data_IF_467977925829
#
_entry.id   IF_467977925829
#
_cell.length_a   1.000
_cell.length_b   1.000
_cell.length_c   1.000
_cell.angle_alpha   90.00
_cell.angle_beta   90.00
_cell.angle_gamma   90.00
#
_symmetry.space_group_name_H-M   'P 1'
#
loop_
_entity.id
_entity.type
_entity.pdbx_description
1 polymer ?
#
# COMPACT_ATOMS: atom_id res chain seq x y z
N UNK A 1 -9.81 -22.61 -14.10
CA UNK A 1 -9.37 -21.84 -13.13
C UNK A 1 -10.03 -20.13 -13.91
N UNK A 2 -9.94 -19.24 -12.80
CA UNK A 2 -10.34 -18.15 -13.29
C UNK A 2 -9.39 -17.19 -14.08
N UNK A 3 -10.14 -16.63 -15.02
CA UNK A 3 -9.38 -15.55 -15.84
C UNK A 3 -9.54 -14.15 -15.27
N UNK A 4 -8.51 -13.18 -15.19
CA UNK A 4 -8.99 -11.60 -15.17
C UNK A 4 -9.90 -10.97 -15.46
N UNK A 5 -10.35 -10.23 -15.09
CA UNK A 5 -11.50 -9.34 -16.04
C UNK A 5 -10.47 -8.29 -17.27
N UNK A 6 -10.14 -8.03 -17.20
CA UNK A 6 -8.81 -7.02 -17.37
C UNK A 6 -7.76 -6.92 -17.38
N UNK A 7 -6.88 -6.98 -18.14
CA UNK A 7 -5.22 -6.22 -18.07
C UNK A 7 -4.80 -5.31 -18.87
N UNK A 8 -4.52 -4.32 -17.68
CA UNK A 8 -3.65 -3.14 -18.46
C UNK A 8 -2.03 -3.64 -19.11
N UNK A 9 -1.93 -3.18 -19.91
CA UNK A 9 -0.36 -3.20 -21.02
C UNK A 9 0.13 -1.57 -21.39
N UNK A 10 0.97 -1.20 -21.17
CA UNK A 10 1.50 -0.12 -21.22
C UNK A 10 2.85 0.30 -20.32
N UNK A 11 3.44 -0.59 -19.11
CA UNK A 11 4.82 -0.55 -19.11
C UNK A 11 5.59 -1.47 -19.88
N UNK A 12 6.87 -1.24 -19.96
CA UNK A 12 8.00 -1.93 -20.67
C UNK A 12 8.63 -2.92 -19.01
N UNK A 13 8.71 -2.07 -18.12
CA UNK A 13 9.31 -2.75 -16.86
C UNK A 13 8.60 -3.27 -16.57
N UNK A 14 9.15 -4.01 -15.30
CA UNK A 14 8.44 -4.32 -14.00
C UNK A 14 7.51 -3.30 -13.38
N UNK A 15 6.29 -3.82 -13.20
CA UNK A 15 5.46 -2.52 -12.44
C UNK A 15 5.80 -3.31 -10.84
N UNK A 16 6.41 -2.39 -9.98
CA UNK A 16 6.87 -2.23 -8.53
C UNK A 16 5.54 -1.74 -7.54
N UNK A 17 4.44 -1.06 -8.13
CA UNK A 17 3.48 -0.80 -7.25
C UNK A 17 2.06 -0.62 -7.92
N UNK A 18 0.72 -0.74 -7.23
CA UNK A 18 -0.14 -0.09 -7.61
C UNK A 18 -0.93 0.86 -6.93
N UNK A 19 -1.91 1.58 -7.26
CA UNK A 19 -2.76 2.15 -6.29
C UNK A 19 -4.02 2.41 -7.23
N UNK A 20 -5.69 2.24 -6.04
CA UNK A 20 -6.68 3.08 -6.52
C UNK A 20 -6.51 4.13 -5.70
N UNK A 21 -7.28 5.16 -6.48
CA UNK A 21 -7.48 6.11 -6.04
C UNK A 21 -8.67 6.88 -5.29
N UNK A 22 -8.70 7.50 -4.48
CA UNK A 22 -10.39 7.31 -3.04
C UNK A 22 -11.29 7.08 -3.99
N UNK A 23 -11.52 7.24 -4.62
CA UNK A 23 -13.32 7.07 -5.12
C UNK A 23 -13.62 6.07 -6.25
N UNK A 24 -12.08 5.17 -6.47
CA UNK A 24 -11.79 3.82 -7.50
C UNK A 24 -12.17 4.35 -8.89
N UNK A 25 -11.87 5.55 -9.35
CA UNK A 25 -12.35 6.24 -10.77
C UNK A 25 -11.16 5.84 -11.36
N UNK A 26 -9.59 6.02 -10.75
CA UNK A 26 -8.35 5.95 -10.88
C UNK A 26 -7.56 4.82 -10.40
N UNK A 27 -6.86 4.54 -11.74
CA UNK A 27 -5.77 3.18 -10.64
C UNK A 27 -4.24 3.86 -11.15
N UNK A 28 -3.81 4.17 -10.22
CA UNK A 28 -1.92 4.60 -10.65
C UNK A 28 -1.35 3.28 -10.30
N UNK A 29 -0.04 3.20 -11.43
CA UNK A 29 0.95 2.55 -11.09
C UNK A 29 2.49 3.01 -11.43
N UNK A 30 3.17 2.20 -10.74
CA UNK A 30 5.01 2.59 -11.14
C UNK A 30 5.77 1.66 -11.65
N UNK A 31 6.65 1.48 -12.04
CA UNK A 31 7.36 0.71 -13.06
C UNK A 31 9.01 1.08 -12.41
N UNK A 32 9.38 -0.36 -12.60
CA UNK A 32 11.06 -0.32 -11.99
C UNK A 32 12.01 1.22 -12.96
N UNK A 33 11.56 1.57 -13.86
CA UNK A 33 12.01 2.30 -15.00
C UNK A 33 11.53 4.10 -14.27
N UNK A 34 10.84 3.95 -13.56
CA UNK A 34 10.42 5.42 -12.78
C UNK A 34 9.13 6.10 -13.69
N UNK A 35 8.39 4.98 -14.96
CA UNK A 35 7.64 6.13 -15.25
C UNK A 35 6.15 5.41 -14.52
N UNK A 36 5.35 6.99 -14.18
CA UNK A 36 4.06 6.69 -13.89
C UNK A 36 3.33 6.80 -14.46
N UNK A 37 2.13 5.79 -14.19
CA UNK A 37 0.54 5.67 -15.39
C UNK A 37 -0.64 6.00 -14.51
N UNK A 38 -1.43 6.49 -15.08
CA UNK A 38 -3.00 6.63 -14.79
C UNK A 38 -3.30 5.90 -15.44
N UNK A 39 -4.39 5.19 -15.13
CA UNK A 39 -5.38 4.59 -15.68
C UNK A 39 -7.06 4.85 -15.20
N UNK A 40 -7.71 5.20 -16.59
CA UNK A 40 -9.03 5.56 -16.36
C UNK A 40 -9.70 4.03 -16.18
N UNK A 41 -10.38 3.71 -14.89
CA UNK A 41 -11.09 2.45 -14.68
C UNK A 41 -12.30 2.69 -14.82
N UNK A 42 -13.19 3.08 -15.68
CA UNK A 42 -14.35 3.22 -16.88
C UNK A 42 -13.92 3.10 -18.16
N UNK A 43 -13.54 3.44 -18.38
CA UNK A 43 -12.66 2.99 -19.85
C UNK A 43 -11.60 1.82 -20.22
N UNK A 44 -10.95 1.61 -19.53
CA UNK A 44 -9.74 1.05 -19.08
C UNK A 44 -8.40 1.14 -20.02
N UNK A 45 -8.26 2.36 -20.12
CA UNK A 45 -7.06 2.71 -20.90
C UNK A 45 -5.87 3.97 -20.16
N UNK A 46 -5.42 3.83 -20.42
CA UNK A 46 -4.53 5.21 -19.67
C UNK A 46 -4.94 6.26 -19.98
N UNK A 47 -5.20 7.46 -18.76
CA UNK A 47 -5.07 8.47 -18.99
C UNK A 47 -4.28 9.32 -19.04
N UNK A 48 -3.39 9.41 -18.40
CA UNK A 48 -1.79 10.49 -18.19
C UNK A 48 -0.86 9.20 -17.63
N UNK A 49 0.26 9.85 -18.17
CA UNK A 49 1.39 9.29 -18.41
C UNK A 49 2.89 10.49 -17.74
N UNK A 50 3.96 9.80 -16.73
CA UNK A 50 4.83 10.84 -16.32
C UNK A 50 5.79 9.71 -16.77
N UNK A 51 6.69 10.04 -18.13
CA UNK A 51 7.98 9.10 -17.90
C UNK A 51 8.53 10.00 -17.21
N UNK A 52 9.81 9.24 -16.36
CA UNK A 52 10.63 9.67 -15.76
C UNK A 52 10.21 10.43 -14.50
N UNK A 53 8.88 10.28 -13.81
CA UNK A 53 8.67 10.55 -12.69
C UNK A 53 10.04 10.65 -11.25
N UNK A 54 10.19 9.64 -11.65
CA UNK A 54 11.29 9.27 -10.19
C UNK A 54 12.97 9.17 -11.48
N UNK A 55 13.88 9.14 -11.04
CA UNK A 55 15.51 9.22 -11.50
C UNK A 55 15.78 7.25 -11.25
N UNK A 56 14.76 6.55 -10.87
CA UNK A 56 14.85 4.90 -10.69
C UNK A 56 13.65 4.77 -10.42
N UNK A 57 13.68 3.82 -9.76
CA UNK A 57 12.69 2.66 -9.53
C UNK A 57 11.49 3.09 -8.66
N UNK A 58 9.90 3.13 -9.10
CA UNK A 58 9.05 3.83 -8.31
C UNK A 58 8.94 3.15 -6.96
N UNK A 59 8.96 2.48 -6.08
CA UNK A 59 9.23 1.88 -5.13
C UNK A 59 7.58 1.39 -4.48
N UNK A 60 6.77 2.97 -4.33
CA UNK A 60 5.33 3.07 -3.66
C UNK A 60 4.27 4.16 -4.61
N UNK A 61 3.39 3.72 -4.28
CA UNK A 61 2.82 4.70 -5.29
C UNK A 61 1.46 4.69 -3.99
N UNK A 62 0.96 6.10 -3.29
CA UNK A 62 0.02 6.28 -2.68
C UNK A 62 -1.21 7.80 -3.25
N UNK A 63 -2.06 8.23 -2.09
CA UNK A 63 -2.85 8.94 -2.59
C UNK A 63 -3.29 9.76 -1.06
N UNK A 64 -3.50 11.13 -1.38
CA UNK A 64 -4.04 12.03 -0.04
C UNK A 64 -5.39 12.60 -0.34
N UNK A 65 -5.83 12.10 -1.43
CA UNK A 65 -7.65 12.15 -2.57
C UNK A 65 -7.52 11.84 -3.75
N UNK A 66 -8.53 12.28 -4.16
CA UNK A 66 -8.85 11.39 -5.40
C UNK A 66 -7.96 12.16 -6.43
N UNK A 67 -7.88 12.42 -6.49
CA UNK A 67 -6.41 14.07 -7.56
C UNK A 67 -5.20 14.04 -7.08
N UNK A 68 -4.66 13.89 -5.89
CA UNK A 68 -3.21 14.30 -4.99
C UNK A 68 -2.42 12.66 -5.07
N UNK A 69 -1.80 12.70 -5.78
CA UNK A 69 -0.46 11.18 -6.04
C UNK A 69 0.42 11.46 -5.00
N UNK A 70 0.97 10.45 -4.60
CA UNK A 70 2.38 10.66 -3.77
C UNK A 70 3.04 9.68 -4.26
N UNK A 71 4.05 9.51 -4.99
CA UNK A 71 5.38 8.55 -5.03
C UNK A 71 6.30 8.51 -4.77
N UNK A 72 6.94 7.31 -4.45
CA UNK A 72 8.68 7.09 -3.53
C UNK A 72 9.28 6.03 -4.74
N UNK A 73 10.71 7.15 -4.71
CA UNK A 73 11.54 6.03 -6.07
C UNK A 73 12.58 5.77 -4.96
N UNK A 74 13.38 4.99 -5.80
CA UNK A 74 14.81 4.99 -5.39
C UNK A 74 15.76 6.01 -5.49
N UNK A 75 15.37 7.07 -5.72
CA UNK A 75 16.18 8.49 -5.82
C UNK A 75 16.11 8.78 -4.82
N UNK A 76 15.74 8.57 -3.34
CA UNK A 76 15.38 9.21 -2.61
C UNK A 76 14.58 10.31 -2.56
N UNK A 77 13.69 10.21 -3.50
CA UNK A 77 12.48 11.31 -3.49
C UNK A 77 10.67 11.00 -3.31
N UNK A 78 10.32 11.51 -2.62
CA UNK A 78 8.87 11.55 -2.35
C UNK A 78 7.92 12.51 -3.34
N UNK A 79 7.70 12.05 -3.94
CA UNK A 79 7.27 13.16 -5.21
C UNK A 79 5.53 13.11 -4.87
N UNK A 80 5.23 14.44 -4.52
CA UNK A 80 3.57 14.77 -4.76
C UNK A 80 2.61 15.24 -5.99
N UNK A 81 1.89 14.61 -6.85
CA UNK A 81 1.65 15.26 -8.10
C UNK A 81 0.10 15.28 -7.71
N UNK A 82 -0.10 16.36 -8.80
CA UNK A 82 -1.54 17.07 -8.70
C UNK A 82 -2.01 16.45 -10.12
N UNK A 83 -3.31 15.50 -10.39
CA UNK A 83 -3.70 15.26 -11.50
C UNK A 83 -4.96 15.98 -11.81
N UNK A 84 -4.54 16.37 -13.01
CA UNK A 84 -5.55 16.92 -13.60
C UNK A 84 -6.68 16.29 -14.71
N UNK A 85 -7.74 16.20 -13.97
CA UNK A 85 -8.21 14.32 -15.43
C UNK A 85 -9.46 14.65 -15.90
N UNK A 86 -9.26 15.22 -16.99
CA UNK A 86 -10.45 15.72 -17.80
C UNK A 86 -11.00 14.23 -18.75
N UNK A 87 -12.04 14.08 -19.12
CA UNK A 87 -12.90 12.71 -19.38
C UNK A 87 -11.96 11.51 -20.35
N UNK A 88 -11.52 12.11 -21.07
CA UNK A 88 -10.69 11.02 -21.93
C UNK A 88 -8.47 11.33 -21.95
N UNK A 89 -8.80 12.45 -21.54
CA UNK A 89 -7.27 12.69 -21.17
C UNK A 89 -7.00 13.42 -19.62
N UNK A 90 -5.46 13.41 -19.29
CA UNK A 90 -5.13 13.92 -18.13
C UNK A 90 -3.48 14.42 -18.09
N UNK A 91 -3.42 15.07 -17.65
CA UNK A 91 -2.37 15.75 -16.76
C UNK A 91 -1.67 16.06 -15.02
N UNK A 92 -0.37 15.16 -15.50
CA UNK A 92 0.25 15.33 -13.70
C UNK A 92 1.24 16.53 -13.47
N UNK A 93 1.09 17.05 -12.62
CA UNK A 93 2.13 18.33 -12.53
C UNK A 93 2.62 18.04 -11.19
N UNK A 94 4.17 17.98 -10.94
CA UNK A 94 4.74 17.82 -9.40
C UNK A 94 4.12 18.96 -8.64
N UNK A 95 3.86 19.07 -7.65
CA UNK A 95 3.79 19.85 -6.42
C UNK A 95 4.42 20.30 -5.68
N UNK A 96 5.09 19.10 -5.28
CA UNK A 96 5.96 19.21 -4.64
C UNK A 96 7.24 17.83 -4.29
N UNK A 97 8.42 18.00 -3.92
CA UNK A 97 9.06 16.93 -3.99
C UNK A 97 10.06 17.02 -2.06
N UNK A 98 10.12 15.43 -1.54
CA UNK A 98 10.44 15.59 -0.54
C UNK A 98 12.10 14.52 -0.36
N UNK A 99 12.71 15.15 -0.06
CA UNK A 99 13.75 13.90 0.51
C UNK A 99 13.32 12.92 1.86
N UNK A 100 13.30 11.32 1.34
CA UNK A 100 13.01 10.15 1.96
C UNK A 100 14.04 9.44 1.74
N UNK A 101 14.13 8.24 2.82
CA UNK A 101 15.19 6.82 2.74
C UNK A 101 14.60 6.09 2.22
N UNK A 102 15.47 5.85 0.76
CA UNK A 102 14.80 5.03 -0.09
C UNK A 102 15.69 3.44 -0.38
N UNK A 103 16.90 3.63 0.23
CA UNK A 103 17.43 2.02 -0.07
C UNK A 103 17.52 1.08 1.07
N UNK A 104 16.14 1.20 2.06
CA UNK A 104 15.85 0.16 3.25
C UNK A 104 13.88 -0.36 1.80
N UNK A 105 13.54 -1.07 1.95
CA UNK A 105 12.28 -1.67 1.57
C UNK A 105 10.93 -1.33 1.90
N UNK A 106 11.28 -0.40 2.97
CA UNK A 106 10.24 0.22 4.13
C UNK A 106 9.78 1.64 2.83
N UNK A 107 7.90 1.18 2.57
CA UNK A 107 7.51 2.16 1.64
C UNK A 107 6.99 3.22 2.95
N UNK A 108 6.75 4.45 2.67
CA UNK A 108 5.61 5.53 2.94
C UNK A 108 4.62 5.23 3.27
N UNK A 109 3.50 5.93 4.50
CA UNK A 109 2.65 5.55 4.46
C UNK A 109 1.71 6.99 4.54
N UNK A 110 0.52 6.97 3.92
CA UNK A 110 -0.32 8.12 3.69
C UNK A 110 -1.53 7.81 4.58
N UNK A 111 -2.18 8.59 4.96
CA UNK A 111 -3.89 8.93 5.26
C UNK A 111 -4.35 10.48 5.57
N UNK A 112 -5.16 10.57 5.29
CA UNK A 112 -5.66 11.99 4.76
C UNK A 112 -4.94 13.10 4.63
N UNK A 113 -4.75 14.00 4.94
CA UNK A 113 -3.31 14.99 4.66
C UNK A 113 -1.90 14.54 5.02
N UNK A 114 -1.88 13.49 5.57
CA UNK A 114 -0.85 12.85 6.52
C UNK A 114 0.25 12.35 5.85
N UNK A 115 1.52 12.05 5.54
CA UNK A 115 2.33 11.22 5.17
C UNK A 115 3.28 11.08 5.79
N UNK A 116 3.83 9.92 6.36
CA UNK A 116 4.96 9.18 7.09
C UNK A 116 5.88 8.79 6.08
N UNK A 117 7.14 9.07 6.07
CA UNK A 117 8.12 8.06 5.55
C UNK A 117 9.62 8.07 6.58
N UNK A 118 10.69 7.42 5.83
CA UNK A 118 12.10 7.49 6.88
C UNK A 118 12.87 8.75 6.21
N UNK A 119 13.52 8.67 7.53
CA UNK A 119 14.11 10.20 6.83
C UNK A 119 15.81 9.77 6.52
N UNK A 120 16.37 10.29 5.55
CA UNK A 120 17.27 10.40 4.54
C UNK A 120 18.34 9.98 4.97
N UNK A 121 19.58 8.99 5.51
CA UNK A 121 20.40 9.61 5.75
C UNK A 121 20.18 9.43 7.46
N UNK A 122 19.35 9.11 8.33
CA UNK A 122 19.11 9.16 9.45
C UNK A 122 18.74 7.84 10.28
N UNK A 123 19.17 6.64 10.44
CA UNK A 123 18.65 5.99 10.68
C UNK A 123 18.00 5.10 12.09
N UNK A 124 16.51 4.79 12.16
CA UNK A 124 15.56 4.58 12.95
C UNK A 124 15.03 6.18 13.19
N UNK A 125 15.03 7.03 12.22
CA UNK A 125 14.40 8.21 12.36
C UNK A 125 13.11 8.32 11.24
N UNK A 126 12.08 8.84 11.64
CA UNK A 126 10.79 9.05 10.31
C UNK A 126 10.50 10.55 10.71
N UNK A 127 10.24 10.95 9.51
CA UNK A 127 9.35 12.16 9.67
C UNK A 127 7.59 12.09 8.97
N UNK A 128 6.83 12.88 9.99
CA UNK A 128 5.68 13.29 9.42
C UNK A 128 5.32 14.47 8.92
N UNK A 129 5.00 14.47 7.47
CA UNK A 129 4.20 15.42 6.51
C UNK A 129 2.99 15.88 6.99
N UNK A 130 2.30 17.16 6.92
CA UNK A 130 1.02 17.43 6.92
C UNK A 130 0.96 18.43 5.38
N UNK A 131 0.44 17.57 4.31
CA UNK A 131 -0.02 18.48 2.83
C UNK A 131 -1.14 20.09 3.14
N UNK A 132 -1.86 19.79 4.12
CA UNK A 132 -2.43 21.04 4.49
C UNK A 132 -1.68 22.02 4.45
N UNK A 133 -1.30 21.88 5.44
CA UNK A 133 -0.44 22.91 6.09
C UNK A 133 1.06 23.34 5.74
N UNK A 134 1.40 22.13 4.90
CA UNK A 134 2.63 22.68 4.49
C UNK A 134 3.92 22.26 5.36
N UNK A 135 4.01 21.49 6.03
CA UNK A 135 4.98 21.44 7.65
C UNK A 135 5.42 19.71 7.82
N UNK A 136 6.63 19.92 8.41
CA UNK A 136 7.28 18.51 8.22
C UNK A 136 7.98 18.44 9.54
N UNK A 137 7.87 17.79 10.26
CA UNK A 137 8.33 17.46 11.90
C UNK A 137 9.15 15.79 11.93
N UNK A 138 10.24 15.87 11.83
CA UNK A 138 10.96 14.11 12.34
C UNK A 138 10.89 13.98 13.77
N UNK A 139 11.26 12.34 13.87
CA UNK A 139 10.78 12.13 15.91
C UNK A 139 11.33 10.49 15.41
N UNK A 140 11.89 9.94 16.20
CA UNK A 140 12.34 8.67 16.56
C UNK A 140 11.56 7.37 16.43
N UNK A 141 12.08 6.24 15.66
CA UNK A 141 10.81 5.18 15.96
C UNK A 141 12.46 3.92 15.90
N UNK A 142 13.48 4.32 16.29
CA UNK A 142 14.88 3.54 16.58
C UNK A 142 14.24 2.08 17.57
N UNK A 143 14.44 1.44 17.20
CA UNK A 143 15.09 -0.12 17.79
C UNK A 143 16.04 -0.54 18.20
N UNK A 144 16.78 -0.60 19.38
CA UNK A 144 17.49 -1.63 19.70
C UNK A 144 17.56 -3.17 19.45
N UNK A 145 17.95 -3.83 18.10
CA UNK A 145 18.14 -5.14 18.24
C UNK A 145 18.44 -5.95 19.49
N UNK A 146 18.07 -6.79 20.69
CA UNK A 146 18.55 -7.31 21.36
C UNK A 146 19.82 -9.01 20.87
N UNK A 147 19.95 -8.67 19.65
CA UNK A 147 20.88 -10.06 19.50
C UNK A 147 22.30 -9.31 20.03
N UNK A 148 22.85 -10.28 20.37
CA UNK A 148 24.45 -10.38 21.21
C UNK A 148 25.21 -10.27 20.25
N UNK A 149 25.13 -10.03 18.69
CA UNK A 149 26.41 -9.56 17.96
C UNK A 149 26.13 -8.13 17.66
N UNK A 150 26.65 -7.00 17.98
CA UNK A 150 26.71 -5.98 17.77
C UNK A 150 25.40 -4.93 18.05
N UNK A 151 25.15 -3.53 18.44
CA UNK A 151 24.04 -2.97 18.67
C UNK A 151 23.99 -2.54 16.95
N UNK A 152 23.40 -3.62 16.07
CA UNK A 152 22.76 -3.36 15.17
C UNK A 152 21.20 -2.98 15.39
N UNK A 153 20.69 -1.70 14.24
CA UNK A 153 19.57 -1.47 14.30
C UNK A 153 19.06 -2.31 13.68
N UNK A 154 17.61 -2.15 14.22
CA UNK A 154 16.84 -3.03 13.78
C UNK A 154 15.38 -1.84 12.99
N UNK A 155 15.57 -2.60 11.66
CA UNK A 155 15.34 -1.59 10.52
C UNK A 155 13.97 -1.58 10.31
N UNK A 156 13.56 -0.48 9.89
CA UNK A 156 11.50 -0.69 9.63
C UNK A 156 11.98 -1.15 7.71
N UNK A 157 10.68 -2.11 8.11
CA UNK A 157 10.50 -2.66 6.94
C UNK A 157 8.81 -2.32 6.43
N UNK A 158 8.01 -2.12 6.62
CA UNK A 158 6.85 -1.49 6.30
C UNK A 158 6.01 -0.92 8.16
N UNK A 159 4.83 0.10 7.21
CA UNK A 159 4.16 1.11 7.95
C UNK A 159 2.85 1.37 7.74
N UNK A 160 1.94 1.73 8.78
CA UNK A 160 0.74 1.72 8.30
C UNK A 160 0.17 2.88 9.12
N UNK A 161 -0.05 4.02 8.59
CA UNK A 161 -0.84 5.27 9.42
C UNK A 161 -1.94 5.43 9.46
N UNK A 162 -2.81 5.76 10.30
CA UNK A 162 -4.20 6.36 10.55
C UNK A 162 -4.31 7.24 11.65
N UNK A 163 -5.33 8.10 10.68
CA UNK A 163 -5.51 9.41 11.10
C UNK A 163 -7.12 9.43 11.96
N UNK A 164 -7.52 9.23 13.02
CA UNK A 164 -9.34 9.64 13.57
C UNK A 164 -9.11 9.91 15.23
N UNK A 165 -9.02 11.21 14.50
CA UNK A 165 -9.01 12.22 15.96
C UNK A 165 -7.33 11.90 16.48
N UNK A 166 -6.47 10.98 16.30
CA UNK A 166 -5.52 10.76 16.92
C UNK A 166 -4.02 9.95 15.70
N UNK A 167 -3.35 10.45 15.77
CA UNK A 167 -2.69 9.85 14.38
C UNK A 167 -1.82 8.78 15.34
N UNK A 168 -1.97 7.75 14.60
CA UNK A 168 -1.65 6.26 14.95
C UNK A 168 -0.37 6.14 13.99
N UNK A 169 1.15 5.60 14.18
CA UNK A 169 1.89 4.82 13.14
C UNK A 169 2.40 3.47 13.60
N UNK A 170 2.07 2.28 13.10
CA UNK A 170 2.35 0.98 12.97
C UNK A 170 3.35 0.62 12.36
N UNK A 171 4.35 0.39 12.81
CA UNK A 171 5.39 -0.03 12.23
C UNK A 171 6.31 -1.58 12.08
N UNK A 172 6.02 -2.24 11.36
CA UNK A 172 7.04 -3.71 11.15
C UNK A 172 8.53 -3.62 11.07
N UNK A 173 9.06 -3.50 11.55
CA UNK A 173 10.59 -3.95 11.76
C UNK A 173 10.99 -5.62 11.18
N UNK A 174 12.70 -5.60 10.40
CA UNK A 174 13.06 -6.49 10.08
C UNK A 174 13.54 -7.71 10.78
N UNK A 175 13.58 -7.52 12.42
CA UNK A 175 13.42 -8.30 13.25
C UNK A 175 11.86 -8.89 13.71
N UNK A 176 10.83 -8.78 12.95
CA UNK A 176 9.24 -9.46 13.06
C UNK A 176 8.64 -8.71 14.31
N UNK A 177 9.06 -7.46 14.81
CA UNK A 177 8.26 -6.85 15.72
C UNK A 177 7.44 -5.89 15.24
N UNK A 178 6.38 -5.71 15.48
CA UNK A 178 5.50 -4.66 15.46
C UNK A 178 5.78 -3.60 16.82
N UNK A 179 5.32 -2.23 16.29
CA UNK A 179 5.02 -1.39 17.32
C UNK A 179 4.23 -0.29 16.98
N UNK A 180 3.55 0.34 17.42
CA UNK A 180 2.40 0.75 17.40
C UNK A 180 3.08 2.20 18.08
N UNK A 181 2.86 3.39 17.49
CA UNK A 181 2.79 4.90 17.89
C UNK A 181 2.14 5.78 18.24
N UNK A 182 1.56 6.74 19.13
CA UNK A 182 1.06 7.72 19.02
C UNK A 182 1.94 8.95 18.93
N UNK A 183 1.52 9.54 17.68
CA UNK A 183 2.45 10.97 17.15
C UNK A 183 1.45 12.23 17.70
N UNK A 184 1.89 12.75 18.55
CA UNK A 184 1.67 13.78 18.72
C UNK A 184 1.92 15.28 18.54
N UNK A 185 1.74 16.32 17.69
CA UNK A 185 2.47 17.51 17.22
C UNK A 185 1.41 18.70 17.93
N UNK A 186 2.84 19.65 18.76
CA UNK A 186 2.01 20.42 19.50
C UNK A 186 3.26 21.31 18.84
N UNK A 187 2.56 22.45 18.33
CA UNK A 187 3.36 23.52 17.25
C UNK A 187 4.43 23.24 16.61
N UNK A 188 5.87 23.79 16.72
CA UNK A 188 6.82 22.86 16.08
C UNK A 188 7.04 21.45 16.53
N UNK A 189 6.96 21.20 17.60
CA UNK A 189 7.31 19.94 18.47
C UNK A 189 6.65 19.04 18.08
N UNK A 190 7.37 17.55 17.87
CA UNK A 190 6.62 16.18 17.59
C UNK A 190 6.86 15.66 18.94
N UNK A 191 6.07 14.44 19.09
CA UNK A 191 6.63 13.77 20.17
C UNK A 191 6.04 11.94 19.82
N UNK A 192 6.96 11.25 19.90
CA UNK A 192 6.04 9.44 19.09
C UNK A 192 6.10 9.00 20.42
N UNK A 193 5.06 8.54 20.84
CA UNK A 193 5.10 7.92 22.63
C UNK A 193 4.87 6.14 21.97
N UNK A 194 5.32 5.34 22.28
CA UNK A 194 5.36 3.56 22.17
C UNK A 194 3.95 3.82 22.54
N UNK A 195 3.14 3.00 22.18
CA UNK A 195 1.70 2.39 22.58
C UNK A 195 1.92 0.81 22.90
N UNK A 196 2.32 -0.13 22.27
CA UNK A 196 2.29 -1.54 22.36
C UNK A 196 3.64 -1.84 21.67
N UNK A 197 4.04 -2.80 21.47
CA UNK A 197 5.16 -3.81 20.94
C UNK A 197 4.74 -5.50 20.83
N UNK A 198 4.81 -5.98 19.60
CA UNK A 198 4.76 -7.52 19.62
C UNK A 198 5.37 -8.15 18.42
N UNK A 199 5.57 -9.66 19.23
CA UNK A 199 6.82 -10.28 18.32
C UNK A 199 5.86 -11.04 17.03
N UNK A 200 5.56 -10.58 15.53
CA UNK A 200 5.34 -11.94 14.87
C UNK A 200 6.28 -12.96 14.70
N UNK A 201 5.37 -14.01 14.47
CA UNK A 201 6.12 -15.23 14.32
C UNK A 201 6.58 -15.93 13.15
N UNK A 202 7.03 -14.95 12.01
CA UNK A 202 7.69 -14.97 10.98
C UNK A 202 9.48 -15.09 10.76
N UNK A 203 9.62 -16.58 10.38
CA UNK A 203 10.71 -16.87 10.25
C UNK A 203 11.92 -15.72 9.14
N UNK A 204 11.26 -15.21 8.43
CA UNK A 204 12.19 -14.07 7.89
C UNK A 204 11.36 -12.70 7.67
N UNK A 205 12.15 -11.50 7.49
CA UNK A 205 11.48 -10.55 7.53
C UNK A 205 10.21 -9.76 6.98
N UNK A 206 9.79 -8.87 7.82
CA UNK A 206 8.14 -8.61 7.35
C UNK A 206 8.21 -7.25 6.34
N UNK A 207 7.22 -7.95 5.09
CA UNK A 207 7.51 -7.60 3.49
C UNK A 207 6.36 -6.16 3.71
N UNK A 208 5.16 -6.48 4.21
CA UNK A 208 4.12 -5.57 4.38
C UNK A 208 2.86 -5.75 5.69
N UNK A 209 2.33 -4.98 6.17
CA UNK A 209 1.07 -4.70 7.05
C UNK A 209 0.31 -4.64 6.39
N UNK A 210 -1.56 -4.42 7.17
CA UNK A 210 -2.32 -4.14 6.66
C UNK A 210 -3.42 -4.17 7.79
N UNK A 211 -4.43 -2.99 8.16
CA UNK A 211 -4.75 -2.86 9.37
C UNK A 211 -6.53 -3.19 9.54
N UNK A 212 -7.08 -4.00 9.77
CA UNK A 212 -8.69 -3.74 9.83
C UNK A 212 -9.10 -3.07 11.06
N UNK A 213 -9.35 -2.09 10.89
CA UNK A 213 -9.89 -1.19 12.15
C UNK A 213 -11.21 -1.51 12.81
N UNK A 214 -11.96 -2.45 12.14
CA UNK A 214 -13.66 -2.27 12.66
C UNK A 214 -13.70 -3.50 13.19
N UNK A 215 -13.02 -4.72 12.39
CA UNK A 215 -12.61 -5.91 12.96
C UNK A 215 -11.53 -5.89 14.07
N UNK A 216 -10.65 -4.72 14.22
CA UNK A 216 -9.15 -5.05 15.20
C UNK A 216 -8.60 -5.72 15.19
N UNK A 217 -7.90 -6.05 13.39
CA UNK A 217 -6.98 -6.83 13.03
C UNK A 217 -5.96 -6.26 12.47
N UNK A 218 -4.66 -6.66 12.80
CA UNK A 218 -3.31 -6.34 11.60
C UNK A 218 -3.42 -7.90 10.81
N UNK A 219 -3.17 -7.97 9.70
CA UNK A 219 -2.28 -8.88 8.63
C UNK A 219 -1.30 -8.34 8.44
N UNK A 220 -0.30 -9.67 8.64
CA UNK A 220 1.36 -9.00 7.92
C UNK A 220 1.30 -10.61 7.32
N UNK A 221 2.13 -9.89 5.98
CA UNK A 221 3.44 -10.91 5.30
C UNK A 221 4.45 -10.97 5.47
N UNK A 222 5.47 -12.01 4.73
CA UNK A 222 6.95 -11.96 5.03
C UNK A 222 7.47 -12.21 4.02
N UNK A 223 9.07 -12.43 3.97
CA UNK A 223 9.59 -13.29 2.96
C UNK A 223 9.47 -14.74 3.12
N UNK A 224 9.13 -15.41 4.25
CA UNK A 224 8.69 -16.68 4.32
C UNK A 224 7.40 -17.23 3.66
N UNK A 225 6.60 -18.56 4.16
CA UNK A 225 5.53 -18.59 3.52
C UNK A 225 4.40 -18.76 5.05
N UNK A 226 4.27 -17.58 5.80
CA UNK A 226 3.18 -17.43 6.22
C UNK A 226 2.67 -15.91 5.88
N UNK A 227 1.31 -15.71 6.47
CA UNK A 227 0.29 -14.91 6.49
C UNK A 227 -0.57 -14.85 8.33
N UNK A 228 -0.16 -14.08 8.83
CA UNK A 228 -0.49 -13.86 10.19
C UNK A 228 -1.44 -12.89 10.35
N UNK A 229 -2.28 -13.07 11.56
CA UNK A 229 -3.44 -12.31 12.07
C UNK A 229 -3.09 -11.87 13.46
N UNK A 230 -3.28 -10.83 13.97
CA UNK A 230 -2.72 -9.92 15.26
C UNK A 230 -4.58 -9.14 15.53
N UNK A 231 -5.39 -9.67 17.03
CA UNK A 231 -5.80 -8.61 17.43
C UNK A 231 -5.29 -7.70 17.98
N UNK A 232 -5.58 -6.27 17.35
CA UNK A 232 -5.58 -4.94 19.02
C UNK A 232 -6.48 -4.33 19.35
N UNK A 233 -6.37 -3.75 20.38
CA UNK A 233 -7.42 -3.37 20.99
C UNK A 233 -6.62 -2.03 21.80
N UNK A 234 -7.03 -0.96 22.74
CA UNK A 234 -6.34 -0.03 23.82
C UNK A 234 -5.90 -0.61 24.46
N UNK A 235 -5.34 -1.54 24.92
CA UNK A 235 -4.59 -2.28 25.77
C UNK A 235 -3.61 -3.15 25.21
N UNK A 236 -3.20 -3.07 23.67
CA UNK A 236 -2.41 -3.44 22.68
C UNK A 236 -2.41 -4.17 21.90
N UNK A 237 -1.64 -5.26 21.35
CA UNK A 237 -1.63 -6.15 19.94
C UNK A 237 -1.29 -7.70 20.81
N UNK A 238 -2.01 -8.57 20.15
CA UNK A 238 -2.47 -9.46 20.87
C UNK A 238 -0.93 -10.65 20.30
N UNK A 239 -0.96 -12.04 20.78
CA UNK A 239 0.02 -13.35 20.30
C UNK A 239 -0.93 -13.08 18.82
N UNK A 240 0.26 -13.17 17.73
CA UNK A 240 -0.33 -13.45 16.09
C UNK A 240 -0.43 -15.03 16.42
N UNK A 241 -1.46 -15.32 15.54
CA UNK A 241 -1.76 -16.61 15.45
C UNK A 241 -1.17 -16.85 13.67
N UNK A 242 -0.29 -17.66 13.89
CA UNK A 242 0.02 -18.06 12.34
C UNK A 242 -1.18 -18.55 11.80
N UNK A 243 -1.70 -18.30 10.57
CA UNK A 243 -3.21 -19.02 10.39
C UNK A 243 -3.00 -19.61 8.64
N UNK A 244 -2.30 -18.94 8.08
CA UNK A 244 -2.00 -19.19 6.44
C UNK A 244 -0.85 -19.71 6.41
N UNK A 245 -0.65 -20.83 5.30
CA UNK A 245 0.95 -21.06 4.76
C UNK A 245 0.60 -21.09 3.20
N UNK A 246 1.23 -20.18 2.44
CA UNK A 246 1.34 -20.44 1.73
C UNK A 246 2.34 -21.48 0.65
N UNK A 247 2.10 -21.61 -0.43
CA UNK A 247 2.40 -22.86 -1.04
C UNK A 247 4.05 -22.60 -1.15
N UNK A 248 4.49 -21.62 -1.80
CA UNK A 248 5.86 -21.02 -2.04
C UNK A 248 6.26 -20.27 -1.14
N UNK A 249 7.52 -19.54 -0.40
CA UNK A 249 7.64 -18.50 0.43
C UNK A 249 7.89 -17.33 -0.50
N UNK A 250 7.08 -16.48 -0.07
CA UNK A 250 7.59 -14.76 -0.52
C UNK A 250 6.42 -14.09 -0.06
N UNK A 251 5.69 -13.43 -0.24
CA UNK A 251 4.80 -12.11 -0.02
C UNK A 251 5.07 -10.64 -0.08
N UNK A 252 4.37 -9.99 -1.39
CA UNK A 252 5.18 -8.91 -1.10
C UNK A 252 4.64 -8.06 -0.97
N UNK A 253 2.75 -8.26 -1.04
CA UNK A 253 1.76 -7.28 -0.38
C UNK A 253 0.83 -8.05 0.79
N UNK A 254 0.27 -7.49 1.24
CA UNK A 254 -1.07 -7.94 1.96
C UNK A 254 -1.86 -7.09 2.00
N UNK A 255 -2.92 -6.78 1.14
CA UNK A 255 -4.64 -5.77 1.29
C UNK A 255 -5.74 -6.29 1.94
N UNK A 256 -6.15 -5.77 2.76
CA UNK A 256 -7.44 -6.23 3.26
C UNK A 256 -8.64 -5.90 2.40
N UNK A 257 -9.77 -6.11 2.46
CA UNK A 257 -10.81 -5.83 1.70
C UNK A 257 -12.77 -5.75 2.38
N UNK A 258 -13.21 -5.01 3.00
CA UNK A 258 -14.47 -5.09 4.16
C UNK A 258 -15.61 -5.87 3.49
N UNK A 259 -15.79 -5.45 2.15
CA UNK A 259 -16.90 -6.10 1.82
C UNK A 259 -17.37 -6.53 0.49
N UNK A 260 -17.04 -8.50 0.40
CA UNK A 260 -16.84 -9.59 1.40
C UNK A 260 -15.31 -8.85 2.28
N UNK A 261 -15.43 -9.50 3.47
CA UNK A 261 -14.32 -9.27 4.34
C UNK A 261 -13.04 -10.23 3.33
N UNK A 262 -11.97 -9.84 2.92
CA UNK A 262 -10.85 -11.00 2.20
C UNK A 262 -9.86 -9.71 2.31
N UNK A 263 -8.84 -11.03 2.70
CA UNK A 263 -7.58 -10.59 2.94
C UNK A 263 -6.76 -11.08 1.85
N UNK A 264 -5.73 -10.06 0.80
CA UNK A 264 -5.44 -10.68 -0.38
C UNK A 264 -4.18 -10.35 -0.06
N UNK A 265 -2.89 -11.50 -0.61
CA UNK A 265 -1.91 -11.60 -0.63
C UNK A 265 -0.93 -11.48 -2.06
N UNK A 266 -0.32 -10.77 -2.59
CA UNK A 266 0.59 -11.20 -3.77
C UNK A 266 1.53 -11.92 -2.98
N UNK A 267 1.63 -13.19 -4.18
CA UNK A 267 3.12 -13.96 -3.77
C UNK A 267 4.15 -13.89 -4.85
N UNK A 268 4.76 -14.74 -4.39
CA UNK A 268 6.28 -14.25 -5.19
C UNK A 268 6.08 -15.92 -6.29
N UNK A 269 4.95 -16.49 -6.30
CA UNK A 269 4.63 -17.60 -6.69
C UNK A 269 3.62 -17.37 -8.06
N UNK A 270 3.81 -16.33 -7.73
CA UNK A 270 2.78 -15.84 -9.63
C UNK A 270 1.45 -16.01 -9.23
N UNK A 271 1.24 -15.92 -7.87
CA UNK A 271 -0.21 -16.10 -7.73
C UNK A 271 -0.86 -15.02 -6.51
N UNK A 272 -2.68 -14.56 -6.47
CA UNK A 272 -2.33 -13.72 -5.42
C UNK A 272 -3.36 -15.06 -4.61
N UNK A 273 -2.97 -14.76 -3.29
CA UNK A 273 -4.09 -16.16 -2.73
C UNK A 273 -5.03 -14.94 -1.55
N UNK A 274 -6.39 -15.47 -1.81
CA UNK A 274 -6.99 -14.95 -1.45
C UNK A 274 -7.78 -15.72 0.21
N UNK A 275 -7.78 -15.10 1.27
CA UNK A 275 -8.60 -15.62 2.36
C UNK A 275 -9.43 -14.98 2.67
N UNK A 276 -10.22 -15.34 3.82
CA UNK A 276 -11.53 -14.68 4.59
C UNK A 276 -10.84 -14.14 5.99
N UNK A 277 -11.54 -13.14 6.68
CA UNK A 277 -10.72 -12.47 7.53
C UNK A 277 -10.55 -13.55 8.63
N UNK A 278 -10.65 -14.66 8.71
CA UNK A 278 -9.86 -15.56 9.78
C UNK A 278 -8.89 -16.35 8.88
N UNK A 279 -8.28 -15.91 7.72
CA UNK A 279 -7.26 -16.32 6.91
C UNK A 279 -7.53 -18.26 6.34
N UNK A 280 -8.60 -18.40 6.50
CA UNK A 280 -9.14 -19.26 5.28
C UNK A 280 -8.89 -19.01 4.54
N UNK A 281 -8.09 -20.13 3.65
CA UNK A 281 -8.26 -20.01 2.15
C UNK A 281 -9.21 -20.07 1.57
N UNK A 282 -9.38 -19.20 0.48
CA UNK A 282 -10.57 -18.95 -0.32
C UNK A 282 -10.28 -19.64 -2.01
N UNK A 283 -9.23 -19.26 -2.18
CA UNK A 283 -8.58 -19.44 -3.54
C UNK A 283 -7.23 -18.87 -4.14
N UNK A 284 -7.01 -19.10 -5.06
CA UNK A 284 -5.44 -18.33 -5.70
C UNK A 284 -6.06 -18.07 -7.26
N UNK A 285 -5.60 -16.64 -7.28
CA UNK A 285 -5.72 -16.25 -8.84
C UNK A 285 -4.56 -16.42 -9.06
N UNK A 286 -4.21 -17.18 -10.60
CA UNK A 286 -3.10 -17.41 -11.54
C UNK A 286 -3.33 -16.93 -12.88
N UNK A 287 -2.15 -15.74 -13.24
CA UNK A 287 -2.39 -15.51 -14.51
C UNK A 287 -1.05 -14.89 -15.14
N UNK A 288 0.03 -14.43 -14.00
CA UNK A 288 1.13 -13.87 -13.87
C UNK A 288 2.24 -14.58 -14.25
N UNK A 289 3.03 -14.41 -14.89
CA UNK A 289 4.07 -15.20 -15.48
C UNK A 289 5.87 -14.81 -14.68
N UNK A 290 5.40 -13.86 -13.55
CA UNK A 290 6.19 -13.43 -13.04
C UNK A 290 5.99 -12.91 -11.22
N UNK A 291 7.30 -12.65 -10.51
CA UNK A 291 6.63 -12.24 -8.58
C UNK A 291 5.53 -11.53 -9.15
N UNK A 292 4.69 -11.20 -8.10
CA UNK A 292 3.60 -10.61 -8.12
C UNK A 292 4.37 -9.23 -7.31
N UNK A 293 3.98 -7.82 -7.21
CA UNK A 293 4.96 -7.05 -6.34
C UNK A 293 3.77 -5.95 -5.75
N UNK A 294 2.76 -5.76 -6.22
CA UNK A 294 2.07 -5.54 -5.57
C UNK A 294 -0.08 -5.63 -5.65
N UNK A 295 -0.83 -5.40 -4.25
CA UNK A 295 -1.86 -5.68 -4.84
C UNK A 295 -2.88 -4.47 -4.13
N UNK A 296 -3.85 -3.92 -4.97
CA UNK A 296 -4.69 -2.62 -4.43
C UNK A 296 -6.05 -3.23 -4.75
N UNK A 297 -6.87 -2.76 -3.72
CA UNK A 297 -8.24 -2.81 -3.92
C UNK A 297 -8.84 -1.63 -3.92
N UNK A 298 -9.94 -1.54 -5.20
CA UNK A 298 -10.67 -0.34 -5.48
C UNK A 298 -12.19 -0.28 -4.36
N UNK A 299 -11.78 1.24 -3.56
CA UNK A 299 -13.11 1.44 -3.17
C UNK A 299 -14.42 1.67 -3.90
N UNK A 300 -15.36 1.64 -3.48
CA UNK A 300 -16.94 1.40 -4.19
C UNK A 300 -17.61 2.68 -3.93
N UNK A 301 -17.45 3.63 -4.83
CA UNK A 301 -18.21 4.86 -4.45
C UNK A 301 -19.58 4.76 -4.69
N UNK A 302 -20.21 5.42 -4.03
CA UNK A 302 -21.55 5.51 -4.09
C UNK A 302 -22.08 7.03 -5.18
N UNK A 303 -21.04 7.95 -4.87
CA UNK A 303 -20.82 9.02 -5.21
C UNK A 303 -21.20 8.99 -6.43
N UNK A 304 -21.88 10.09 -7.42
CA UNK A 304 -22.18 10.42 -8.65
C UNK A 304 -20.62 10.58 -9.31
N UNK A 305 -20.48 10.80 -10.24
CA UNK A 305 -19.37 11.60 -11.24
C UNK A 305 -19.54 12.84 -11.27
N UNK A 306 -18.77 13.57 -10.96
CA UNK A 306 -19.21 15.55 -10.56
C UNK A 306 -19.15 15.60 -11.95
N UNK A 307 -18.50 15.10 -12.88
CA UNK A 307 -18.16 15.93 -14.23
C UNK A 307 -18.73 15.47 -15.21
N UNK A 308 -20.05 14.37 -15.21
CA UNK A 308 -20.35 13.78 -16.22
C UNK A 308 -21.97 14.07 -16.17
N UNK A 309 -22.71 14.57 -16.52
CA UNK A 309 -24.08 14.81 -17.03
C UNK A 309 -24.83 13.53 -17.69
N UNK A 310 -23.78 13.00 -18.45
CA UNK A 310 -24.36 11.53 -18.80
C UNK A 310 -24.87 10.25 -18.28
N UNK A 311 -26.07 10.07 -18.06
CA UNK A 311 -27.11 9.64 -17.31
C UNK A 311 -26.48 7.32 -17.27
N UNK A 312 -26.34 7.00 -19.05
CA UNK A 312 -25.67 5.94 -19.01
C UNK A 312 -24.20 5.93 -18.56
N UNK A 313 -23.49 6.97 -18.55
CA UNK A 313 -21.96 7.10 -18.07
C UNK A 313 -22.32 6.98 -16.35
N UNK A 314 -23.83 7.47 -16.07
CA UNK A 314 -23.38 7.57 -14.39
C UNK A 314 -23.61 5.82 -14.29
N UNK A 315 -24.74 5.46 -14.64
CA UNK A 315 -25.18 3.88 -14.55
C UNK A 315 -24.44 2.83 -14.64
N UNK A 316 -23.33 3.26 -15.74
CA UNK A 316 -22.35 2.05 -16.08
C UNK A 316 -21.35 2.35 -14.76
N UNK A 317 -21.12 3.51 -14.21
CA UNK A 317 -19.73 3.92 -13.30
C UNK A 317 -20.63 3.29 -11.77
N UNK A 318 -21.88 3.23 -11.79
CA UNK A 318 -22.56 2.75 -10.54
C UNK A 318 -22.39 1.11 -10.58
N UNK A 319 -22.77 0.69 -11.85
CA UNK A 319 -22.73 -0.97 -11.72
C UNK A 319 -21.44 -1.39 -11.90
N UNK A 320 -20.03 -0.81 -11.79
CA UNK A 320 -18.74 -1.36 -11.77
C UNK A 320 -19.04 -2.25 -10.49
N UNK A 321 -18.32 -3.56 -10.47
CA UNK A 321 -17.67 -4.19 -9.69
C UNK A 321 -16.09 -3.46 -8.94
N UNK A 322 -16.07 -3.67 -7.69
CA UNK A 322 -15.26 -4.03 -6.70
C UNK A 322 -13.79 -4.82 -7.61
N UNK A 323 -12.59 -3.84 -7.56
CA UNK A 323 -11.88 -3.89 -8.19
C UNK A 323 -10.35 -5.02 -7.93
N UNK A 324 -9.83 -5.53 -8.02
CA UNK A 324 -8.53 -5.99 -7.16
C UNK A 324 -7.53 -5.91 -8.47
N UNK A 325 -6.91 -4.92 -8.05
CA UNK A 325 -5.44 -4.96 -9.30
C UNK A 325 -4.21 -5.55 -8.71
N UNK A 326 -3.87 -5.99 -9.69
CA UNK A 326 -1.92 -6.83 -9.25
C UNK A 326 -1.38 -6.41 -10.44
N UNK A 327 -0.10 -5.77 -9.79
CA UNK A 327 1.06 -5.77 -10.60
C UNK A 327 2.15 -7.04 -10.51
N UNK A 328 2.54 -7.37 -11.53
CA UNK A 328 4.11 -8.11 -11.65
C UNK A 328 4.93 -7.70 -12.30
N UNK A 329 6.12 -8.73 -12.35
CA UNK A 329 6.81 -7.73 -12.81
C UNK A 329 7.21 -8.55 -14.30
N UNK A 330 6.06 -8.81 -14.82
CA UNK A 330 5.85 -9.06 -15.96
C UNK A 330 5.20 -8.17 -16.98
N UNK A 331 5.54 -7.01 -16.37
CA UNK A 331 5.16 -6.22 -17.36
C UNK A 331 3.82 -5.69 -17.07
N UNK A 332 2.81 -6.16 -16.99
CA UNK A 332 1.42 -6.73 -16.54
C UNK A 332 0.66 -6.02 -15.26
N UNK A 333 -0.63 -5.09 -15.52
CA UNK A 333 -1.55 -5.32 -14.58
C UNK A 333 -2.65 -5.48 -14.60
N UNK A 334 -2.93 -7.11 -13.99
CA UNK A 334 -3.88 -7.70 -13.77
C UNK A 334 -5.43 -7.20 -12.79
N UNK A 335 -6.81 -7.28 -13.55
CA UNK A 335 -7.95 -6.72 -12.72
C UNK A 335 -8.71 -7.86 -12.91
N UNK A 336 -9.34 -7.56 -11.56
CA UNK A 336 -10.11 -9.02 -10.98
C UNK A 336 -11.09 -8.56 -10.36
N UNK A 337 -12.44 -8.79 -10.71
CA UNK A 337 -13.72 -8.48 -10.13
C UNK A 337 -13.88 -9.40 -8.56
N UNK A 338 -13.58 -8.84 -7.93
CA UNK A 338 -13.27 -9.39 -6.27
C UNK A 338 -14.49 -9.89 -5.66
N UNK A 339 -15.96 -9.70 -6.15
CA UNK A 339 -16.72 -10.73 -5.61
C UNK A 339 -16.91 -11.88 -6.77
N UNK A 340 -16.77 -11.84 -7.37
CA UNK A 340 -16.48 -13.05 -8.52
C UNK A 340 -15.08 -13.79 -8.06
N UNK A 341 -14.38 -13.54 -7.50
CA UNK A 341 -13.58 -14.11 -7.30
C UNK A 341 -13.56 -14.53 -5.87
N UNK A 342 -14.57 -14.24 -5.28
CA UNK A 342 -14.74 -14.79 -3.89
C UNK A 342 -15.27 -15.90 -3.82
N UNK A 343 -16.32 -15.89 -4.41
CA UNK A 343 -17.23 -17.03 -5.52
C UNK A 343 -16.81 -18.59 -5.70
N UNK A 344 -15.67 -18.23 -6.58
CA UNK A 344 -14.79 -19.37 -7.32
C UNK A 344 -14.57 -19.74 -6.56
#
# INVERSE_FOLDING_TARGET
MLQPDFVFRGHQAAVNCVHFLANGRHLVSGDQDGLLIVWNMLLKRQLASMPAAHQAAILAVGSIDSTTIVTQGRDNRLNIWTLDAGEFTGALQLAKSLAIESLNFCKFASCAQWIVGLVEGESGCAFVYNFAQDTRHSFSIERKSATRMGDREDSPMCMHLHANGKLELLVGYESNTLQSFQLQISGDSMAASLLCSAKAPHTEPLMSLDVDRDACRIYTCAADRQVCSFAFDATGISEARPVAVLANPGGSQVRRFQAPPIVAVAGWDYAVHLFDSELQRIQDLRFHRAALTAVDISTKSSEPLPDIADDLVQQRWRAQPQWLAVASRDTRISLWNIQRAAQA
#
